data_IF_185035936940
#
_entry.id   IF_185035936940
#
_cell.length_a   1.000
_cell.length_b   1.000
_cell.length_c   1.000
_cell.angle_alpha   90.00
_cell.angle_beta   90.00
_cell.angle_gamma   90.00
#
_symmetry.space_group_name_H-M   'P 1'
#
loop_
_entity.id
_entity.type
_entity.pdbx_description
1 polymer ?
#
# COMPACT_ATOMS: atom_id res chain seq x y z
N UNK A 1 15.87 1.73 -5.35
CA UNK A 1 16.75 0.51 -5.62
C UNK A 1 17.89 0.09 -5.21
N UNK A 2 17.96 -0.63 -5.07
CA UNK A 2 19.27 -1.60 -4.46
C UNK A 2 20.29 -2.39 -5.30
N UNK A 3 21.13 -2.14 -5.94
CA UNK A 3 21.96 -3.07 -6.68
C UNK A 3 22.82 -4.39 -5.48
N UNK A 4 22.18 -5.46 -5.28
CA UNK A 4 22.71 -6.26 -3.71
C UNK A 4 24.34 -6.36 -4.01
N UNK A 5 24.43 -7.27 -5.28
CA UNK A 5 25.78 -7.62 -5.77
C UNK A 5 26.46 -7.43 -7.37
N UNK A 6 27.43 -7.30 -7.40
CA UNK A 6 27.84 -7.35 -9.06
C UNK A 6 28.50 -8.65 -9.32
N UNK A 7 27.90 -8.82 -10.85
CA UNK A 7 28.32 -10.44 -11.70
C UNK A 7 28.05 -9.93 -13.01
N UNK A 8 28.63 -10.87 -13.43
CA UNK A 8 28.41 -11.34 -15.27
C UNK A 8 27.26 -12.05 -15.59
N UNK A 9 26.42 -12.49 -14.76
CA UNK A 9 25.38 -13.45 -14.70
C UNK A 9 23.98 -12.35 -15.10
N UNK A 10 23.28 -13.05 -15.49
CA UNK A 10 21.94 -12.29 -15.63
C UNK A 10 21.46 -11.52 -15.05
N UNK A 11 20.83 -10.06 -15.48
CA UNK A 11 20.22 -9.50 -14.29
C UNK A 11 18.75 -9.13 -14.12
N UNK A 12 19.00 -9.94 -12.74
CA UNK A 12 17.44 -10.06 -12.23
C UNK A 12 16.99 -8.92 -10.96
N UNK A 13 16.04 -8.56 -11.19
CA UNK A 13 15.17 -7.43 -10.93
C UNK A 13 13.50 -8.12 -9.76
N UNK A 14 14.13 -8.17 -8.58
CA UNK A 14 12.92 -8.06 -7.57
C UNK A 14 12.17 -7.42 -7.01
N UNK A 15 11.02 -6.58 -7.66
CA UNK A 15 10.20 -5.63 -7.15
C UNK A 15 9.01 -5.84 -6.46
N UNK A 16 8.92 -4.83 -5.37
CA UNK A 16 7.85 -4.28 -4.66
C UNK A 16 7.48 -3.66 -4.38
N UNK A 17 6.15 -2.93 -4.28
CA UNK A 17 5.56 -1.38 -4.25
C UNK A 17 5.28 -0.53 -2.90
N UNK A 18 6.19 0.38 -2.71
CA UNK A 18 6.33 1.05 -1.57
C UNK A 18 4.76 1.91 -1.18
N UNK A 19 4.44 2.14 -1.59
CA UNK A 19 2.57 2.97 -1.56
C UNK A 19 1.93 1.95 -0.89
N UNK A 20 0.36 2.37 -0.68
CA UNK A 20 -0.73 1.39 -0.34
C UNK A 20 -1.58 2.65 -0.86
N UNK A 21 -3.23 2.06 -0.98
CA UNK A 21 -4.50 2.58 -1.06
C UNK A 21 -4.41 3.46 -0.14
N UNK A 22 -4.98 4.33 0.13
CA UNK A 22 -5.65 5.48 0.25
C UNK A 22 -6.27 6.70 -0.16
N UNK A 23 -6.73 7.66 0.82
CA UNK A 23 -6.92 8.93 0.29
C UNK A 23 -6.10 10.16 0.45
N UNK A 24 -6.53 11.07 -0.19
CA UNK A 24 -6.10 12.62 -0.30
C UNK A 24 -6.80 13.76 0.12
N UNK A 25 -6.04 14.53 0.54
CA UNK A 25 -7.02 15.52 1.32
C UNK A 25 -7.25 16.55 0.08
N UNK A 26 -8.56 16.79 -0.23
CA UNK A 26 -9.32 17.74 -1.83
C UNK A 26 -8.89 18.76 -0.69
N UNK A 27 -10.55 19.31 -0.29
CA UNK A 27 -10.61 20.37 0.09
C UNK A 27 -11.21 20.66 2.27
N UNK A 28 -11.58 22.00 2.64
CA UNK A 28 -11.67 22.08 3.85
C UNK A 28 -12.79 23.17 4.00
N UNK A 29 -14.11 22.40 3.95
CA UNK A 29 -15.12 23.02 4.41
C UNK A 29 -15.18 24.56 5.28
N UNK A 30 -16.27 25.26 5.38
CA UNK A 30 -16.35 26.18 6.21
C UNK A 30 -16.45 25.97 7.82
N UNK A 31 -17.35 24.64 7.74
CA UNK A 31 -17.37 23.91 8.97
C UNK A 31 -16.60 22.95 9.72
N UNK A 32 -15.05 23.42 8.52
CA UNK A 32 -13.85 21.62 9.01
C UNK A 32 -14.40 20.78 8.49
N UNK A 33 -15.10 20.33 8.03
CA UNK A 33 -15.26 19.26 7.17
C UNK A 33 -14.17 18.55 6.73
N UNK A 34 -13.67 18.06 6.15
CA UNK A 34 -12.34 17.79 5.24
C UNK A 34 -12.90 16.65 3.86
N UNK A 35 -13.22 17.21 2.66
CA UNK A 35 -13.37 16.60 1.82
C UNK A 35 -12.25 15.83 1.30
N UNK A 36 -11.89 14.39 0.89
CA UNK A 36 -10.98 13.15 0.33
C UNK A 36 -11.24 12.34 -0.88
N UNK A 37 -10.55 12.44 -1.55
CA UNK A 37 -10.55 11.67 -2.71
C UNK A 37 -9.66 10.34 -2.15
N UNK A 38 -10.28 9.01 -3.26
CA UNK A 38 -9.42 7.71 -2.69
C UNK A 38 -8.10 7.93 -3.98
N UNK A 39 -6.79 7.86 -3.62
CA UNK A 39 -5.43 7.28 -3.91
C UNK A 39 -5.49 5.47 -4.14
N UNK A 40 -5.85 5.00 -5.12
CA UNK A 40 -5.83 3.57 -5.31
C UNK A 40 -7.06 3.13 -5.45
N UNK A 41 -7.33 2.02 -5.62
CA UNK A 41 -8.86 1.08 -5.29
C UNK A 41 -9.34 0.65 -4.16
N UNK A 42 -9.26 1.37 -3.03
CA UNK A 42 -10.10 1.55 -1.88
C UNK A 42 -11.08 0.81 -2.14
N UNK A 43 -11.60 -0.39 -1.65
CA UNK A 43 -12.61 -0.95 -1.62
C UNK A 43 -13.81 -0.16 -1.03
N UNK A 44 -15.38 0.01 -2.28
CA UNK A 44 -16.23 0.25 -1.49
C UNK A 44 -16.91 0.62 0.46
N UNK A 45 -16.89 -0.73 0.59
CA UNK A 45 -16.76 -1.58 1.69
C UNK A 45 -16.28 -0.88 3.46
N UNK A 46 -14.88 -0.32 2.43
CA UNK A 46 -13.74 0.33 3.33
C UNK A 46 -14.24 2.00 3.24
N UNK A 47 -15.03 2.86 2.80
CA UNK A 47 -15.26 3.94 2.67
C UNK A 47 -16.42 4.70 4.03
N UNK A 48 -16.64 3.65 5.08
CA UNK A 48 -17.46 4.01 6.12
C UNK A 48 -17.10 3.74 7.28
N UNK A 49 -17.05 4.77 8.10
CA UNK A 49 -16.87 4.75 9.28
C UNK A 49 -15.60 4.26 9.67
N UNK A 50 -14.59 4.23 9.18
CA UNK A 50 -13.69 3.99 9.06
C UNK A 50 -12.24 4.43 10.18
N UNK A 51 -11.62 4.55 11.22
CA UNK A 51 -10.97 5.28 11.76
C UNK A 51 -9.74 5.09 10.81
N UNK A 52 -9.13 7.11 10.48
CA UNK A 52 -7.84 7.17 9.87
C UNK A 52 -6.99 8.09 10.30
N UNK A 53 -6.06 8.26 9.87
CA UNK A 53 -5.73 9.81 10.37
C UNK A 53 -4.54 10.04 8.73
N UNK A 54 -4.67 11.40 9.28
CA UNK A 54 -4.32 12.57 8.04
C UNK A 54 -2.54 12.92 8.22
N UNK A 55 -1.53 12.89 7.58
CA UNK A 55 -0.39 13.01 7.96
C UNK A 55 -0.14 14.81 7.01
N UNK A 56 0.04 15.64 7.63
CA UNK A 56 0.89 16.63 7.51
C UNK A 56 1.97 16.59 6.67
N UNK A 57 2.28 17.94 6.14
CA UNK A 57 3.33 17.93 5.65
C UNK A 57 4.69 17.92 6.69
N UNK A 58 4.38 18.50 8.00
CA UNK A 58 5.31 18.83 8.84
C UNK A 58 5.43 17.32 9.72
N UNK A 59 4.82 16.21 9.25
CA UNK A 59 4.59 14.87 9.79
C UNK A 59 3.97 14.58 10.79
N UNK A 60 3.22 15.52 10.86
CA UNK A 60 2.23 15.85 12.18
C UNK A 60 0.93 14.65 11.95
N UNK A 61 0.73 13.61 12.34
CA UNK A 61 -0.28 12.53 12.27
C UNK A 61 -1.63 12.68 13.42
N UNK A 62 -3.22 12.99 12.72
CA UNK A 62 -4.17 13.85 13.40
C UNK A 62 -4.76 12.36 13.11
N UNK A 63 -5.53 12.12 14.05
CA UNK A 63 -6.65 10.78 14.02
C UNK A 63 -7.90 11.57 13.61
N UNK A 64 -8.53 10.90 12.49
CA UNK A 64 -9.92 11.52 12.36
C UNK A 64 -11.03 10.58 11.71
N UNK A 65 -12.06 10.21 11.49
CA UNK A 65 -13.30 9.30 11.06
C UNK A 65 -13.64 9.65 9.63
N UNK A 66 -13.34 8.74 9.14
CA UNK A 66 -13.59 8.75 7.36
C UNK A 66 -15.26 8.43 7.48
N UNK A 67 -15.90 9.06 6.49
CA UNK A 67 -17.14 8.94 6.10
C UNK A 67 -17.75 8.71 4.83
N UNK A 68 -18.51 8.26 4.06
CA UNK A 68 -18.69 8.56 3.12
C UNK A 68 -20.12 8.14 2.56
N UNK A 69 -20.99 8.99 1.37
CA UNK A 69 -22.41 8.77 1.18
C UNK A 69 -22.41 7.70 0.37
N UNK A 70 -23.74 6.57 0.61
CA UNK A 70 -23.73 5.25 0.00
C UNK A 70 -24.81 5.35 -0.76
N UNK A 71 -24.73 5.46 -2.36
CA UNK A 71 -25.75 5.44 -3.20
C UNK A 71 -25.84 3.86 -3.98
N UNK A 72 -26.74 2.50 -3.99
CA UNK A 72 -26.34 1.33 -4.38
C UNK A 72 -25.13 1.05 -4.16
N UNK A 73 -24.47 0.25 -4.91
CA UNK A 73 -23.47 0.04 -4.74
C UNK A 73 -22.11 1.23 -4.49
N UNK A 74 -22.07 2.61 -5.05
CA UNK A 74 -20.87 3.49 -4.90
C UNK A 74 -21.02 4.28 -3.31
N UNK A 75 -19.61 4.33 -3.06
CA UNK A 75 -19.69 5.29 -1.66
C UNK A 75 -18.59 6.44 -2.31
N UNK A 76 -19.13 7.64 -1.96
CA UNK A 76 -18.80 9.09 -2.69
C UNK A 76 -18.87 10.00 -1.72
N UNK A 77 -18.47 11.18 -2.01
CA UNK A 77 -18.71 12.06 -0.86
C UNK A 77 -17.97 12.16 -0.08
N UNK A 78 -16.75 11.39 0.25
CA UNK A 78 -15.90 10.55 1.37
C UNK A 78 -15.78 12.52 1.93
N UNK A 79 -15.22 12.38 3.30
CA UNK A 79 -15.24 13.43 3.96
C UNK A 79 -14.36 12.79 5.37
N UNK A 80 -12.81 13.63 6.13
CA UNK A 80 -12.42 13.12 7.77
C UNK A 80 -13.10 13.95 8.71
N UNK A 81 -13.44 13.50 9.44
CA UNK A 81 -14.19 14.66 10.76
C UNK A 81 -13.08 14.09 11.60
N UNK A 82 -12.20 15.54 12.36
CA UNK A 82 -11.49 15.16 13.38
C UNK A 82 -11.72 16.10 14.51
N UNK A 83 -13.02 16.46 14.59
CA UNK A 83 -13.92 16.58 16.08
C UNK A 83 -13.65 18.68 15.52
N UNK A 84 -13.18 18.99 14.33
CA UNK A 84 -12.97 20.32 14.29
C UNK A 84 -14.60 21.10 13.84
N UNK A 85 -14.28 22.49 14.30
CA UNK A 85 -15.94 23.20 14.14
C UNK A 85 -15.87 24.41 12.78
N UNK A 86 -14.38 25.05 12.76
CA UNK A 86 -14.44 25.51 11.90
C UNK A 86 -12.90 25.54 10.98
N UNK A 87 -12.99 25.99 9.27
CA UNK A 87 -11.77 26.03 8.30
C UNK A 87 -10.53 26.19 9.35
N UNK A 88 -10.64 26.94 10.09
CA UNK A 88 -9.43 27.51 10.67
C UNK A 88 -8.67 26.89 11.94
N UNK A 89 -9.73 26.02 12.27
CA UNK A 89 -9.19 25.27 13.61
C UNK A 89 -8.79 23.80 12.74
N UNK A 90 -8.93 23.12 11.23
CA UNK A 90 -8.44 22.25 10.61
C UNK A 90 -6.84 23.03 9.87
N UNK A 91 -7.15 24.03 9.90
CA UNK A 91 -5.94 24.74 9.41
C UNK A 91 -4.59 24.87 10.34
N UNK A 92 -5.10 25.36 11.35
CA UNK A 92 -4.65 25.34 12.76
C UNK A 92 -3.70 23.77 13.52
N UNK A 93 -4.73 23.03 13.16
CA UNK A 93 -3.93 21.76 12.77
C UNK A 93 -2.74 21.49 11.49
N UNK A 94 -2.69 22.10 10.88
CA UNK A 94 -1.76 21.95 9.88
C UNK A 94 -1.95 21.12 8.93
N UNK A 95 -3.17 20.93 8.48
CA UNK A 95 -3.65 20.04 7.48
C UNK A 95 -4.13 20.88 6.43
N UNK A 96 -3.86 20.20 5.14
CA UNK A 96 -3.85 20.82 3.79
C UNK A 96 -4.04 20.16 2.87
N UNK A 97 -4.66 20.57 1.54
CA UNK A 97 -4.66 20.04 0.04
C UNK A 97 -3.48 19.42 -0.15
N UNK A 98 -3.69 18.14 -0.66
CA UNK A 98 -2.63 17.23 -1.06
C UNK A 98 -2.20 16.02 0.58
N UNK A 99 -2.65 16.36 1.58
CA UNK A 99 -2.21 15.60 2.69
C UNK A 99 -2.57 14.75 2.49
N UNK A 100 -1.72 13.18 3.10
CA UNK A 100 -1.99 11.79 2.73
C UNK A 100 -2.91 11.38 3.95
N UNK A 101 -4.14 10.64 3.62
CA UNK A 101 -4.78 10.04 4.77
C UNK A 101 -4.69 8.34 4.42
N UNK A 102 -4.27 7.71 5.45
CA UNK A 102 -4.25 6.58 5.91
C UNK A 102 -5.20 5.79 6.24
N UNK A 103 -5.85 4.46 6.72
CA UNK A 103 -6.16 4.08 7.58
C UNK A 103 -5.87 3.78 8.89
N UNK A 104 -6.04 3.95 9.66
CA UNK A 104 -5.60 4.35 11.29
C UNK A 104 -5.53 2.79 11.96
N UNK A 105 -5.13 1.77 11.29
CA UNK A 105 -4.63 0.37 11.50
C UNK A 105 -3.34 -0.27 12.38
N UNK A 106 -3.39 -0.61 13.40
CA UNK A 106 -2.40 -0.75 14.62
C UNK A 106 -2.18 -2.59 13.52
N UNK A 107 -0.91 -2.92 13.48
CA UNK A 107 -0.12 -4.11 13.79
C UNK A 107 -0.16 -4.99 14.88
N UNK A 108 -1.08 -6.49 14.40
CA UNK A 108 -1.28 -7.18 15.61
C UNK A 108 -0.75 -8.17 15.09
N UNK A 109 -0.34 -9.62 16.03
CA UNK A 109 0.09 -10.97 16.02
C UNK A 109 -1.48 -11.11 16.53
N UNK A 110 -1.57 -12.71 15.33
CA UNK A 110 -3.14 -13.63 15.75
C UNK A 110 -2.69 -14.40 16.35
N UNK A 111 -3.28 -15.76 17.18
CA UNK A 111 -2.83 -17.03 17.17
C UNK A 111 -2.60 -17.74 15.37
N UNK A 112 -1.91 -18.67 16.09
CA UNK A 112 -1.27 -19.38 15.10
C UNK A 112 -0.28 -18.77 14.08
N UNK A 113 0.72 -18.27 14.63
CA UNK A 113 1.24 -17.38 14.04
C UNK A 113 0.92 -16.42 12.48
N UNK A 114 -0.15 -16.23 12.76
CA UNK A 114 -0.96 -15.30 11.86
C UNK A 114 -0.83 -13.65 12.08
N UNK A 115 -0.61 -12.55 11.27
CA UNK A 115 -0.91 -11.38 11.16
C UNK A 115 -2.07 -10.96 10.84
N UNK A 116 -2.20 -9.42 11.57
CA UNK A 116 -2.98 -8.56 10.79
C UNK A 116 -2.50 -6.87 10.69
N UNK A 117 -3.23 -6.55 10.24
CA UNK A 117 -2.53 -4.75 9.50
C UNK A 117 -2.96 -4.08 8.25
N UNK A 118 -3.19 -2.92 7.89
CA UNK A 118 -3.05 -2.60 6.96
C UNK A 118 -1.84 -2.54 6.18
N UNK A 119 -1.76 -2.75 4.75
CA UNK A 119 -0.77 -2.09 3.52
C UNK A 119 -0.19 -3.87 3.39
N UNK A 120 -0.49 -4.49 3.48
CA UNK A 120 -0.25 -5.78 3.82
C UNK A 120 0.60 -5.93 2.05
N UNK A 121 -0.54 -5.44 1.48
CA UNK A 121 -0.42 -5.01 0.08
C UNK A 121 0.20 -3.39 -0.48
N UNK A 122 1.70 -3.60 -0.25
CA UNK A 122 2.46 -4.74 -0.80
C UNK A 122 3.57 -4.38 0.18
N UNK A 123 3.58 -4.15 1.85
CA UNK A 123 4.94 -4.43 2.93
C UNK A 123 4.79 -5.41 2.90
N UNK A 124 4.14 -6.32 2.71
CA UNK A 124 4.87 -7.92 2.49
C UNK A 124 6.13 -7.89 1.02
N UNK A 125 5.89 -7.75 -0.15
CA UNK A 125 7.12 -7.65 -0.81
C UNK A 125 7.89 -6.93 0.02
N UNK A 126 7.71 -5.33 0.28
CA UNK A 126 8.89 -4.64 0.66
C UNK A 126 9.99 -5.37 1.79
N UNK A 127 8.86 -6.08 2.76
CA UNK A 127 9.65 -6.76 4.13
C UNK A 127 10.37 -7.94 3.00
N UNK A 128 9.76 -9.02 2.51
CA UNK A 128 10.59 -9.72 1.57
C UNK A 128 11.85 -9.23 0.96
N UNK A 129 11.72 -8.08 0.31
CA UNK A 129 13.29 -7.37 -0.38
C UNK A 129 14.32 -6.99 0.84
N UNK A 130 13.85 -6.50 2.43
CA UNK A 130 14.39 -6.15 3.08
C UNK A 130 15.57 -7.48 3.82
N UNK A 131 14.40 -8.43 3.85
CA UNK A 131 14.60 -9.90 4.56
C UNK A 131 15.56 -10.49 3.51
N UNK A 132 15.56 -10.17 1.95
CA UNK A 132 16.61 -10.64 0.66
C UNK A 132 18.12 -10.04 0.97
N UNK A 133 17.78 -9.05 1.51
CA UNK A 133 18.98 -7.99 1.07
C UNK A 133 20.00 -7.86 2.71
N UNK A 134 19.24 -8.59 3.67
CA UNK A 134 20.03 -9.45 4.99
C UNK A 134 20.10 -10.59 4.97
N UNK A 135 19.81 -11.69 3.91
CA UNK A 135 20.22 -13.02 3.84
C UNK A 135 21.20 -12.98 2.23
N UNK A 136 20.86 -11.86 1.56
CA UNK A 136 22.01 -12.29 0.49
C UNK A 136 23.39 -11.50 0.08
N UNK A 137 23.38 -10.43 1.36
CA UNK A 137 24.28 -9.32 1.05
C UNK A 137 25.73 -9.67 0.90
N UNK A 138 25.76 -10.89 1.51
CA UNK A 138 28.02 -11.38 1.65
C UNK A 138 27.62 -12.90 0.51
N UNK A 139 26.59 -13.13 -0.29
CA UNK A 139 26.17 -14.26 -1.02
C UNK A 139 26.37 -14.13 -2.35
N UNK A 140 27.80 -15.30 -2.93
CA UNK A 140 27.83 -15.06 -4.01
C UNK A 140 26.93 -15.56 -5.03
N UNK A 141 25.97 -15.47 -5.68
CA UNK A 141 25.38 -15.07 -6.41
C UNK A 141 25.48 -15.48 -8.24
N UNK A 142 25.52 -16.25 -8.98
CA UNK A 142 25.18 -16.36 -9.90
C UNK A 142 24.74 -15.44 -11.16
N UNK A 143 24.20 -14.34 -10.53
CA UNK A 143 23.39 -13.17 -11.01
C UNK A 143 23.40 -12.35 -10.45
N UNK A 144 23.29 -11.02 -11.41
CA UNK A 144 23.28 -9.21 -10.73
C UNK A 144 21.73 -9.04 -10.21
N UNK A 145 21.82 -9.13 -8.73
CA UNK A 145 20.25 -8.66 -7.60
C UNK A 145 20.41 -7.02 -7.69
N UNK A 146 19.08 -6.68 -8.69
CA UNK A 146 18.78 -5.54 -8.17
C UNK A 146 16.92 -5.75 -7.30
N UNK A 147 17.72 -5.02 -5.91
CA UNK A 147 15.81 -5.01 -5.31
C UNK A 147 15.20 -3.61 -5.66
N UNK A 148 13.93 -3.76 -6.01
CA UNK A 148 13.58 -2.41 -5.94
C UNK A 148 12.46 -2.20 -5.23
N UNK A 149 12.18 -1.22 -4.69
CA UNK A 149 10.59 -1.15 -4.00
C UNK A 149 10.60 0.17 -4.68
N UNK A 150 9.40 -0.14 -5.47
CA UNK A 150 8.64 0.89 -6.67
C UNK A 150 7.68 1.49 -6.19
N UNK A 151 7.61 3.21 -6.93
CA UNK A 151 6.94 4.04 -6.18
C UNK A 151 5.19 3.87 -6.96
N UNK A 152 4.26 4.26 -6.70
CA UNK A 152 2.93 4.68 -7.34
C UNK A 152 2.30 3.60 -8.13
N UNK A 153 2.39 2.45 -7.81
CA UNK A 153 1.39 1.13 -7.83
C UNK A 153 0.40 0.92 -8.21
N UNK A 154 0.03 1.79 -7.16
CA UNK A 154 -1.73 1.77 -7.02
C UNK A 154 -2.75 3.07 -7.29
N UNK A 155 -1.55 3.51 -8.34
CA UNK A 155 -2.19 4.71 -9.26
C UNK A 155 -1.68 4.38 -11.07
N UNK A 156 -1.38 2.89 -11.37
CA UNK A 156 -0.99 2.39 -12.15
C UNK A 156 0.30 2.11 -12.80
N UNK A 157 1.00 1.21 -12.29
CA UNK A 157 2.24 0.83 -12.06
C UNK A 157 3.54 1.66 -12.87
N UNK A 158 3.73 3.05 -11.70
CA UNK A 158 4.64 3.98 -12.58
C UNK A 158 5.77 3.60 -12.17
N UNK A 159 6.07 3.53 -10.83
CA UNK A 159 7.26 3.39 -10.64
C UNK A 159 8.21 2.22 -11.03
N UNK A 160 7.07 1.43 -11.19
CA UNK A 160 7.24 -0.48 -11.93
C UNK A 160 8.08 0.04 -13.36
N UNK A 161 7.84 0.81 -14.24
CA UNK A 161 7.79 0.95 -15.52
C UNK A 161 9.11 1.36 -15.57
N UNK A 162 9.37 3.11 -14.63
CA UNK A 162 10.43 3.83 -14.65
C UNK A 162 11.98 3.16 -13.87
N UNK A 163 11.44 2.02 -12.82
CA UNK A 163 12.51 1.14 -12.96
C UNK A 163 12.86 -0.05 -13.43
N UNK A 164 12.08 -0.62 -14.15
CA UNK A 164 12.01 -1.40 -15.09
C UNK A 164 13.33 -1.30 -16.28
N UNK A 165 13.10 0.04 -16.50
CA UNK A 165 13.83 0.96 -17.83
C UNK A 165 15.15 1.46 -16.90
N UNK A 166 15.76 1.90 -16.07
CA UNK A 166 16.66 1.94 -15.08
C UNK A 166 17.89 1.03 -14.92
N UNK A 167 16.98 -0.19 -15.10
CA UNK A 167 17.78 -1.31 -14.09
C UNK A 167 18.25 -1.84 -15.67
N UNK A 168 17.12 -2.30 -16.32
CA UNK A 168 17.18 -3.02 -17.56
C UNK A 168 17.31 -4.50 -17.55
N UNK A 169 16.50 -4.97 -16.48
CA UNK A 169 16.83 -6.39 -16.15
C UNK A 169 16.15 -7.70 -17.23
N UNK A 170 16.69 -8.93 -17.31
CA UNK A 170 17.09 -9.45 -17.84
C UNK A 170 15.90 -10.70 -17.67
N UNK A 171 15.77 -10.31 -16.57
CA UNK A 171 14.31 -11.25 -15.91
C UNK A 171 13.70 -10.33 -14.49
N UNK A 172 11.93 -10.26 -14.14
CA UNK A 172 11.78 -9.50 -13.31
C UNK A 172 10.54 -10.50 -12.67
N UNK A 173 11.13 -10.40 -10.98
CA UNK A 173 10.28 -11.44 -10.44
C UNK A 173 9.47 -10.13 -9.74
N UNK A 174 7.94 -9.94 -9.40
CA UNK A 174 7.23 -8.65 -8.87
C UNK A 174 6.44 -9.70 -7.72
N UNK A 175 6.68 -8.97 -6.60
CA UNK A 175 6.22 -9.42 -5.79
C UNK A 175 4.83 -8.78 -5.37
N UNK A 176 4.00 -9.14 -5.08
CA UNK A 176 3.05 -9.15 -4.94
C UNK A 176 1.48 -9.63 -4.09
N UNK A 177 0.50 -9.32 -3.68
CA UNK A 177 -0.56 -9.64 -2.72
C UNK A 177 -2.18 -9.81 -3.08
N UNK A 178 -2.49 -11.09 -2.89
CA UNK A 178 -3.70 -10.93 -3.35
C UNK A 178 -4.48 -11.84 -2.50
N UNK A 179 -6.35 -11.67 -2.34
CA UNK A 179 -7.35 -12.15 -1.54
C UNK A 179 -7.88 -13.00 -2.41
N UNK A 180 -8.66 -13.78 -2.35
CA UNK A 180 -9.90 -13.97 -2.38
C UNK A 180 -11.26 -13.89 -1.72
N UNK A 181 -12.35 -13.35 -2.76
CA UNK A 181 -13.11 -12.61 -2.65
C UNK A 181 -14.17 -13.39 -1.49
N UNK A 182 -14.54 -14.94 -1.45
CA UNK A 182 -15.01 -15.52 -0.79
C UNK A 182 -14.52 -16.20 0.26
N UNK A 183 -13.94 -15.20 1.32
CA UNK A 183 -12.73 -15.28 2.55
C UNK A 183 -12.75 -16.54 3.03
N UNK A 184 -14.17 -17.32 3.69
CA UNK A 184 -13.92 -18.90 3.99
C UNK A 184 -13.89 -20.20 2.90
N UNK A 185 -14.20 -19.68 1.82
CA UNK A 185 -14.38 -20.65 1.16
C UNK A 185 -12.62 -21.24 0.49
N UNK A 186 -12.89 -22.90 1.34
CA UNK A 186 -11.37 -23.36 1.45
C UNK A 186 -11.50 -24.43 -0.29
N UNK A 187 -12.54 -24.29 -1.08
CA UNK A 187 -12.54 -25.19 -2.03
C UNK A 187 -11.53 -25.03 -3.10
N UNK A 188 -11.69 -26.12 -4.38
CA UNK A 188 -10.65 -26.20 -5.00
C UNK A 188 -10.15 -24.82 -6.08
N UNK A 189 -11.25 -24.22 -6.14
CA UNK A 189 -10.80 -23.40 -6.93
C UNK A 189 -10.32 -21.77 -6.46
N UNK A 190 -9.81 -22.02 -4.69
CA UNK A 190 -9.21 -20.97 -3.92
C UNK A 190 -7.90 -20.95 -3.91
N UNK A 191 -7.45 -20.37 -5.04
CA UNK A 191 -5.65 -20.89 -5.08
C UNK A 191 -5.06 -19.43 -4.31
N UNK A 192 -5.83 -19.21 -3.46
CA UNK A 192 -5.03 -17.92 -2.42
C UNK A 192 -5.61 -18.30 -1.00
N UNK A 193 -5.10 -19.06 -0.56
CA UNK A 193 -5.84 -19.82 0.96
C UNK A 193 -4.21 -19.60 1.37
N UNK A 194 -4.43 -18.77 2.55
CA UNK A 194 -3.25 -18.52 3.73
C UNK A 194 -2.50 -19.40 4.29
N UNK A 195 -1.49 -20.29 4.45
CA UNK A 195 -1.05 -20.99 4.66
C UNK A 195 -0.85 -22.58 3.79
N UNK A 196 -1.24 -22.60 2.56
CA UNK A 196 -0.75 -23.39 1.39
C UNK A 196 -0.02 -23.16 0.56
N UNK A 197 1.19 -21.84 1.05
CA UNK A 197 2.06 -21.57 0.18
C UNK A 197 2.10 -20.67 -0.58
N UNK A 198 3.23 -19.53 -1.22
CA UNK A 198 2.80 -18.91 -2.01
C UNK A 198 2.06 -19.16 -3.44
N UNK A 199 1.48 -17.83 -3.96
CA UNK A 199 1.07 -17.63 -5.08
C UNK A 199 2.16 -17.67 -6.22
N UNK A 200 1.83 -18.35 -7.47
CA UNK A 200 2.87 -18.05 -8.43
C UNK A 200 2.08 -17.60 -9.75
N UNK A 201 2.33 -16.65 -10.29
CA UNK A 201 1.53 -16.54 -11.88
C UNK A 201 3.26 -16.54 -12.71
N UNK A 202 2.35 -16.69 -13.89
CA UNK A 202 3.55 -16.14 -15.27
C UNK A 202 2.51 -15.32 -16.11
N UNK A 203 3.21 -14.09 -16.34
CA UNK A 203 2.97 -13.19 -17.36
C UNK A 203 3.93 -13.71 -18.08
N UNK A 204 3.43 -13.50 -19.25
CA UNK A 204 4.60 -13.21 -20.69
C UNK A 204 4.33 -12.24 -21.41
#
# INVERSE_FOLDING_TARGET
>A
MIRLNASDGPKVMICAHMDEVGFMVRSISGEGAIDVLPVGNVRMAARQLQPVRITTREECKIPGLLEGERSGNEVSGLRVDIGARSHDEVIQAGIRPGDRVTFDSAFQVLPHQRVMGKAFDDRLGCYLLIALLREWHDAELPAEIWLAASSSEEVGLRGGQTAARAIAPDLAIVLDTACWAKNFDYGAANHRQIGQGPIAGVER
#
